data_IF_363035416686
#
_entry.id   IF_363035416686
#
_cell.length_a   1.000
_cell.length_b   1.000
_cell.length_c   1.000
_cell.angle_alpha   90.00
_cell.angle_beta   90.00
_cell.angle_gamma   90.00
#
_symmetry.space_group_name_H-M   'P 1'
#
loop_
_entity.id
_entity.type
_entity.pdbx_description
1 polymer ?
#
# COMPACT_ATOMS: atom_id res chain seq x y z
N UNK A 1 -17.38 -2.69 -58.87
CA UNK A 1 -17.79 -1.72 -58.23
C UNK A 1 -18.12 -1.49 -57.22
N UNK A 2 -19.14 -2.63 -56.87
CA UNK A 2 -20.12 -2.30 -55.27
C UNK A 2 -19.26 -3.10 -54.29
N UNK A 3 -18.68 -3.95 -54.82
CA UNK A 3 -17.60 -5.06 -53.48
C UNK A 3 -17.10 -4.36 -52.79
N UNK A 4 -15.83 -3.28 -53.41
CA UNK A 4 -15.10 -2.59 -52.93
C UNK A 4 -15.55 -1.37 -51.59
N UNK A 5 -16.37 -0.81 -52.16
CA UNK A 5 -17.31 -0.19 -51.21
C UNK A 5 -18.18 -0.45 -50.06
N UNK A 6 -18.37 -1.93 -49.80
CA UNK A 6 -18.95 -2.48 -48.82
C UNK A 6 -18.17 -2.43 -47.74
N UNK A 7 -16.81 -3.52 -48.44
CA UNK A 7 -15.55 -3.64 -47.04
C UNK A 7 -14.89 -2.26 -46.87
N UNK A 8 -14.90 -1.23 -47.52
CA UNK A 8 -14.56 0.11 -46.56
C UNK A 8 -15.46 0.71 -46.02
N UNK A 9 -16.77 0.16 -45.68
CA UNK A 9 -17.89 0.93 -44.83
C UNK A 9 -17.86 -0.48 -43.74
N UNK A 10 -17.73 -1.96 -44.14
CA UNK A 10 -18.06 -3.00 -43.16
C UNK A 10 -16.47 -2.68 -42.00
N UNK A 11 -15.41 -1.71 -42.49
CA UNK A 11 -13.92 -1.83 -41.99
C UNK A 11 -14.14 -0.05 -40.94
N UNK A 12 -14.43 0.66 -41.37
CA UNK A 12 -15.19 1.47 -40.89
C UNK A 12 -15.67 0.98 -39.39
N UNK A 13 -17.17 0.64 -39.84
CA UNK A 13 -17.92 0.31 -39.00
C UNK A 13 -17.76 -0.48 -37.54
N UNK A 14 -16.39 -1.33 -37.77
CA UNK A 14 -15.32 -2.40 -36.88
C UNK A 14 -14.82 -1.69 -36.06
N UNK A 15 -13.95 -0.38 -36.91
CA UNK A 15 -13.18 0.41 -35.99
C UNK A 15 -14.20 1.58 -34.79
N UNK A 16 -15.09 1.70 -35.29
CA UNK A 16 -15.86 2.65 -34.45
C UNK A 16 -16.58 1.53 -33.58
N UNK A 17 -16.93 0.46 -33.62
CA UNK A 17 -17.33 -0.04 -32.70
C UNK A 17 -16.18 -0.73 -31.43
N UNK A 18 -15.04 -0.86 -32.05
CA UNK A 18 -13.70 -0.65 -30.96
C UNK A 18 -13.78 0.73 -29.79
N UNK A 19 -14.86 0.83 -29.09
CA UNK A 19 -14.82 1.90 -28.69
C UNK A 19 -13.51 2.31 -27.39
N UNK A 20 -13.27 4.10 -27.65
CA UNK A 20 -12.30 3.99 -26.93
C UNK A 20 -12.19 3.96 -25.25
N UNK A 21 -12.71 3.17 -24.70
CA UNK A 21 -13.11 2.38 -23.25
C UNK A 21 -12.06 2.19 -22.66
N UNK A 22 -10.52 2.34 -23.53
CA UNK A 22 -9.86 1.48 -23.02
C UNK A 22 -8.32 2.32 -22.43
N UNK A 23 -8.89 3.65 -22.65
CA UNK A 23 -7.74 4.60 -22.34
C UNK A 23 -7.96 5.35 -21.19
N UNK A 24 -8.98 5.29 -19.96
CA UNK A 24 -9.65 6.27 -19.13
C UNK A 24 -8.88 5.62 -17.80
N UNK A 25 -8.66 4.12 -17.85
CA UNK A 25 -8.48 3.46 -17.00
C UNK A 25 -6.54 3.30 -16.60
N UNK A 26 -6.46 3.84 -17.57
CA UNK A 26 -4.77 4.35 -17.64
C UNK A 26 -4.54 6.19 -17.21
N UNK A 27 -5.41 6.70 -17.47
CA UNK A 27 -5.31 8.28 -17.07
C UNK A 27 -5.13 8.95 -15.50
N UNK A 28 -5.48 7.74 -14.83
CA UNK A 28 -5.19 8.06 -13.22
C UNK A 28 -3.43 7.88 -12.69
N UNK A 29 -2.93 7.33 -13.34
CA UNK A 29 -1.56 6.73 -13.19
C UNK A 29 -0.50 8.43 -13.72
N UNK A 30 -0.63 8.95 -13.91
CA UNK A 30 0.49 10.45 -14.91
C UNK A 30 0.93 10.55 -13.24
N UNK A 31 -0.04 11.18 -12.30
CA UNK A 31 0.31 11.74 -11.13
C UNK A 31 2.07 11.11 -10.49
N UNK A 32 1.45 9.72 -10.70
CA UNK A 32 3.15 8.79 -10.11
C UNK A 32 4.18 8.80 -11.05
N UNK A 33 4.24 9.38 -12.33
CA UNK A 33 5.61 9.77 -12.84
C UNK A 33 6.59 10.37 -12.78
N UNK A 34 6.00 11.61 -11.67
CA UNK A 34 7.00 12.90 -11.21
C UNK A 34 7.73 12.71 -10.24
N UNK A 35 7.83 10.81 -9.75
CA UNK A 35 8.33 10.87 -8.62
C UNK A 35 9.68 9.32 -9.07
N UNK A 36 9.65 9.50 -10.28
CA UNK A 36 11.54 9.37 -10.79
C UNK A 36 12.33 9.51 -9.72
N UNK A 37 12.46 10.59 -9.07
CA UNK A 37 13.90 11.04 -8.15
C UNK A 37 13.67 10.03 -6.47
N UNK A 38 12.59 9.72 -6.20
CA UNK A 38 12.60 8.75 -4.75
C UNK A 38 12.50 7.69 -5.56
N UNK A 39 12.53 6.69 -6.06
CA UNK A 39 12.53 5.25 -6.99
C UNK A 39 14.41 5.60 -7.01
N UNK A 40 15.25 6.10 -7.55
CA UNK A 40 16.49 6.53 -7.49
C UNK A 40 17.40 6.60 -7.02
N UNK A 41 16.83 7.25 -5.68
CA UNK A 41 16.99 7.54 -4.13
C UNK A 41 17.64 5.88 -3.76
N UNK A 42 16.11 5.62 -3.64
CA UNK A 42 15.75 4.28 -2.56
C UNK A 42 16.87 3.47 -3.71
N UNK A 43 17.37 3.39 -4.65
CA UNK A 43 18.02 2.61 -5.37
C UNK A 43 19.36 2.82 -5.02
N UNK A 44 19.80 4.32 -4.87
CA UNK A 44 21.57 4.80 -4.55
C UNK A 44 21.37 4.18 -3.39
N UNK A 45 20.18 3.97 -1.80
CA UNK A 45 20.53 3.57 -0.70
C UNK A 45 20.39 2.19 -0.47
N UNK A 46 20.35 1.14 -1.76
CA UNK A 46 20.29 -0.17 -1.58
C UNK A 46 21.74 -0.69 -1.56
N UNK A 47 22.84 -0.13 -1.52
CA UNK A 47 23.84 -0.29 -1.27
C UNK A 47 23.86 -0.72 0.56
N UNK A 48 23.11 -0.15 1.31
CA UNK A 48 23.17 -0.56 2.44
C UNK A 48 21.58 -1.36 2.71
N UNK A 49 20.94 -2.12 1.42
CA UNK A 49 20.11 -2.65 2.17
C UNK A 49 20.08 -3.78 2.72
N UNK A 50 19.05 -4.22 3.60
CA UNK A 50 18.62 -5.55 4.43
C UNK A 50 18.37 -6.86 3.75
N UNK A 51 18.82 -8.01 2.98
CA UNK A 51 19.25 -8.48 1.95
C UNK A 51 18.70 -10.19 2.77
N UNK A 52 17.81 -11.15 2.24
CA UNK A 52 17.46 -12.56 2.24
C UNK A 52 17.38 -12.73 0.65
N UNK A 53 17.89 -14.63 0.83
CA UNK A 53 17.74 -14.89 -0.62
C UNK A 53 16.52 -15.82 -0.43
N UNK A 54 15.56 -16.20 -1.61
CA UNK A 54 14.95 -17.35 -1.31
C UNK A 54 14.77 -18.72 -2.62
N UNK A 55 14.50 -19.28 -2.56
CA UNK A 55 14.43 -20.43 -3.46
C UNK A 55 12.62 -20.34 -3.74
N UNK A 56 12.70 -19.18 -4.73
CA UNK A 56 11.22 -18.94 -5.63
C UNK A 56 11.35 -18.29 -6.66
N UNK A 57 10.50 -18.37 -7.30
CA UNK A 57 10.39 -17.83 -8.75
C UNK A 57 10.22 -15.87 -8.54
N UNK A 58 10.73 -15.45 -9.90
CA UNK A 58 10.38 -13.82 -9.31
C UNK A 58 8.68 -13.60 -9.24
N UNK A 59 8.37 -14.05 -9.82
CA UNK A 59 6.44 -13.95 -9.50
C UNK A 59 5.76 -14.31 -8.52
N UNK A 60 6.28 -15.68 -7.73
CA UNK A 60 5.63 -16.26 -6.91
C UNK A 60 6.18 -15.33 -5.85
N UNK A 61 7.23 -14.87 -5.03
CA UNK A 61 7.71 -13.93 -4.00
C UNK A 61 6.99 -12.47 -4.18
N UNK A 62 7.05 -11.98 -5.91
CA UNK A 62 6.73 -10.29 -5.77
C UNK A 62 5.34 -10.97 -5.39
N UNK A 63 4.39 -11.74 -6.12
CA UNK A 63 3.62 -12.05 -5.66
C UNK A 63 2.77 -12.39 -3.85
N UNK A 64 3.55 -13.08 -3.75
CA UNK A 64 3.38 -13.14 -1.83
C UNK A 64 3.44 -11.83 -1.51
N UNK A 65 4.66 -11.04 -1.60
CA UNK A 65 4.52 -9.65 -0.62
C UNK A 65 3.60 -8.72 -1.27
N UNK A 66 3.11 -8.85 -2.38
CA UNK A 66 2.09 -8.23 -3.06
C UNK A 66 0.98 -8.58 -2.31
N UNK A 67 0.22 -9.87 -1.92
CA UNK A 67 -0.58 -10.37 -1.37
C UNK A 67 -0.53 -9.70 0.09
N UNK A 68 0.23 -9.62 0.85
CA UNK A 68 0.65 -9.20 2.20
C UNK A 68 0.36 -7.68 2.08
N UNK A 69 0.46 -6.93 1.18
CA UNK A 69 0.01 -5.58 1.07
C UNK A 69 -1.68 -5.64 1.18
N UNK A 70 -2.02 -6.66 0.33
CA UNK A 70 -3.69 -6.44 0.01
C UNK A 70 -4.65 -7.33 1.05
N UNK A 71 -4.25 -7.90 1.98
CA UNK A 71 -4.44 -8.58 3.06
C UNK A 71 -5.11 -7.83 4.33
N UNK A 72 -4.06 -6.75 4.29
CA UNK A 72 -3.90 -5.77 5.57
C UNK A 72 -4.92 -4.64 5.36
N UNK A 73 -4.75 -4.05 4.13
CA UNK A 73 -5.71 -2.91 3.20
C UNK A 73 -7.56 -3.83 3.32
N UNK A 74 -7.75 -5.15 2.89
CA UNK A 74 -8.93 -5.51 3.33
C UNK A 74 -9.52 -5.51 5.22
N UNK A 75 -8.13 -6.24 5.32
CA UNK A 75 -8.07 -6.18 7.11
C UNK A 75 -8.77 -4.81 7.72
N UNK A 76 -7.57 -3.93 7.56
CA UNK A 76 -8.30 -2.29 7.78
C UNK A 76 -9.41 -2.20 7.49
N UNK A 77 -10.12 -1.94 5.90
CA UNK A 77 -11.70 -1.74 5.53
C UNK A 77 -12.57 -2.48 6.36
N UNK A 78 -12.51 -3.48 6.61
CA UNK A 78 -13.20 -4.65 7.48
C UNK A 78 -13.74 -4.03 8.59
N UNK A 79 -12.33 -3.48 9.28
CA UNK A 79 -12.24 -3.25 10.44
C UNK A 79 -13.25 -1.63 11.00
N UNK A 80 -12.68 -0.99 9.56
CA UNK A 80 -13.33 0.38 9.50
C UNK A 80 -14.95 0.68 9.74
N UNK A 81 -15.44 -0.54 8.62
CA UNK A 81 -16.85 -0.67 8.98
C UNK A 81 -17.32 -0.85 9.62
N UNK A 82 -17.07 -1.78 10.23
CA UNK A 82 -17.53 -2.39 11.95
C UNK A 82 -17.63 -1.38 13.46
N UNK A 83 -16.51 -0.06 13.18
CA UNK A 83 -16.37 0.75 14.27
C UNK A 83 -17.62 1.66 13.62
N UNK A 84 -17.75 2.01 12.47
CA UNK A 84 -18.80 2.77 11.78
C UNK A 84 -20.16 2.40 12.30
N UNK A 85 -20.42 1.57 11.66
CA UNK A 85 -21.63 0.45 12.14
C UNK A 85 -21.76 0.53 13.70
N UNK A 86 -21.12 0.30 14.60
CA UNK A 86 -21.24 -0.07 16.00
C UNK A 86 -21.51 1.61 16.36
N UNK A 87 -20.79 2.77 15.76
CA UNK A 87 -21.07 4.11 16.34
C UNK A 87 -22.41 4.57 15.76
N UNK A 88 -22.65 3.92 14.93
CA UNK A 88 -24.39 4.03 14.03
C UNK A 88 -25.48 3.71 15.05
N UNK A 89 -25.07 2.92 15.59
CA UNK A 89 -26.31 2.17 16.93
C UNK A 89 -25.92 2.92 18.22
N UNK A 90 -25.37 3.56 18.57
CA UNK A 90 -25.07 4.79 19.65
C UNK A 90 -25.49 6.31 19.62
N UNK A 91 -25.60 6.85 18.05
CA UNK A 91 -26.19 7.65 17.80
C UNK A 91 -27.32 8.75 18.19
N UNK A 92 -28.21 7.31 18.65
CA UNK A 92 -29.65 7.55 18.53
C UNK A 92 -30.68 8.23 19.72
N UNK A 93 -29.47 8.22 21.08
CA UNK A 93 -30.15 8.77 22.33
C UNK A 93 -29.74 9.82 22.88
N UNK A 94 -29.44 10.54 22.67
CA UNK A 94 -28.72 11.93 22.98
C UNK A 94 -29.07 13.02 22.28
N UNK A 95 -30.29 13.62 21.79
CA UNK A 95 -30.15 15.28 20.82
C UNK A 95 -30.83 15.86 22.68
N UNK A 96 -30.38 15.81 23.61
CA UNK A 96 -30.30 17.15 24.32
C UNK A 96 -29.66 18.35 24.38
N UNK A 97 -30.21 19.23 23.40
CA UNK A 97 -29.22 20.41 23.86
C UNK A 97 -29.34 21.24 25.12
N UNK A 98 -27.94 20.82 25.94
CA UNK A 98 -28.17 22.07 26.86
C UNK A 98 -26.90 22.75 26.92
N UNK A 99 -27.19 23.63 26.18
CA UNK A 99 -26.39 25.59 26.11
C UNK A 99 -25.84 25.45 27.34
N UNK A 100 -24.17 25.13 27.81
CA UNK A 100 -24.23 25.43 28.80
C UNK A 100 -23.40 26.96 28.99
N UNK A 101 -23.59 27.69 29.52
CA UNK A 101 -23.67 29.10 29.87
C UNK A 101 -21.92 29.48 30.23
N UNK A 102 -21.54 30.58 29.47
CA UNK A 102 -20.21 30.66 28.88
C UNK A 102 -20.06 32.27 30.15
N UNK A 103 -19.70 31.41 31.22
CA UNK A 103 -18.57 32.70 32.18
C UNK A 103 -18.24 31.40 32.82
N UNK A 104 -16.69 30.70 32.93
CA UNK A 104 -16.19 30.18 33.97
C UNK A 104 -14.65 29.99 33.33
N UNK A 105 -13.53 30.72 33.38
CA UNK A 105 -11.95 30.77 33.12
C UNK A 105 -11.47 30.23 34.12
N UNK A 106 -10.67 28.92 34.51
CA UNK A 106 -9.74 28.42 35.32
C UNK A 106 -8.65 27.17 34.25
N UNK A 107 -7.63 27.58 33.92
CA UNK A 107 -6.95 26.40 33.46
C UNK A 107 -6.45 25.58 34.72
N UNK A 108 -6.99 24.27 35.00
CA UNK A 108 -7.13 23.23 35.35
C UNK A 108 -6.31 22.66 34.27
N UNK A 109 -4.94 21.59 34.67
CA UNK A 109 -4.75 20.53 33.86
C UNK A 109 -5.60 19.49 33.01
N UNK A 110 -5.96 20.36 31.54
CA UNK A 110 -6.76 19.05 30.94
C UNK A 110 -6.06 17.72 30.55
N UNK A 111 -6.70 16.76 32.05
CA UNK A 111 -6.69 15.13 31.61
C UNK A 111 -7.70 15.08 30.05
N UNK A 112 -6.60 15.22 29.02
CA UNK A 112 -6.94 14.56 27.90
C UNK A 112 -8.11 13.23 27.92
N UNK A 113 -8.88 13.43 27.99
CA UNK A 113 -10.18 12.07 28.37
C UNK A 113 -9.81 11.97 26.15
N UNK A 114 -8.80 10.73 25.79
CA UNK A 114 -8.59 10.42 24.86
C UNK A 114 -10.56 9.60 24.54
N UNK A 115 -10.76 10.58 23.21
CA UNK A 115 -12.17 9.46 23.24
C UNK A 115 -11.93 8.18 23.13
N UNK A 116 -12.95 7.20 23.17
CA UNK A 116 -12.74 5.59 22.87
C UNK A 116 -12.36 5.56 21.19
N UNK A 117 -13.32 6.21 20.31
CA UNK A 117 -12.35 6.25 19.14
C UNK A 117 -11.53 6.05 19.12
N UNK A 118 -10.55 7.25 19.91
CA UNK A 118 -9.08 7.47 19.12
C UNK A 118 -8.34 6.52 19.36
N UNK A 119 -8.65 5.79 20.85
CA UNK A 119 -8.10 4.60 21.09
C UNK A 119 -8.23 3.04 20.08
N UNK A 120 -8.99 2.89 19.82
CA UNK A 120 -9.84 2.18 18.81
C UNK A 120 -9.14 2.03 17.60
N UNK A 121 -9.18 3.46 17.01
CA UNK A 121 -8.24 3.97 15.33
C UNK A 121 -6.66 3.65 15.89
N UNK A 122 -6.17 3.70 17.11
CA UNK A 122 -4.85 3.82 17.65
C UNK A 122 -4.12 2.33 17.34
N UNK A 123 -5.08 1.45 18.16
CA UNK A 123 -5.02 0.11 18.17
C UNK A 123 -5.05 -0.59 16.86
N UNK A 124 -6.03 0.18 15.58
CA UNK A 124 -5.62 -0.52 14.08
C UNK A 124 -4.83 0.26 13.74
N UNK A 125 -4.63 1.50 13.77
CA UNK A 125 -3.13 1.73 13.02
C UNK A 125 -2.32 0.54 14.02
N UNK A 126 -2.01 0.25 15.06
CA UNK A 126 -0.83 -0.12 15.53
C UNK A 126 -0.65 -1.78 14.74
N UNK A 127 -2.22 -2.13 14.63
CA UNK A 127 -2.50 -3.78 13.39
C UNK A 127 -1.60 -3.25 12.32
N UNK A 128 -1.68 -2.06 11.47
CA UNK A 128 -0.93 -1.79 9.83
C UNK A 128 0.27 -2.06 10.40
N UNK A 129 0.57 -2.99 8.89
CA UNK A 129 2.31 -3.35 8.80
C UNK A 129 2.84 -2.47 7.99
N UNK A 130 2.43 -2.43 6.87
CA UNK A 130 2.38 -0.67 5.58
C UNK A 130 1.38 -1.34 4.70
N UNK A 131 1.13 0.06 3.97
CA UNK A 131 0.24 0.23 2.26
C UNK A 131 1.44 0.20 0.99
N UNK A 132 1.25 -0.37 -0.08
CA UNK A 132 1.74 -0.52 -1.44
C UNK A 132 1.65 0.96 -2.13
N UNK A 133 2.33 1.73 -2.35
CA UNK A 133 2.36 2.86 -2.87
C UNK A 133 2.32 2.21 -4.54
N UNK A 134 3.64 1.95 -4.48
CA UNK A 134 4.21 1.64 -6.37
C UNK A 134 4.15 0.03 -6.73
N UNK A 135 3.78 -0.89 -7.60
CA UNK A 135 3.46 -1.85 -7.73
C UNK A 135 4.58 -1.98 -9.56
N UNK A 136 5.81 -2.35 -9.66
CA UNK A 136 6.21 -2.32 -10.72
C UNK A 136 7.25 -3.51 -10.80
N UNK A 137 6.33 -4.26 -11.54
CA UNK A 137 7.00 -5.43 -11.94
C UNK A 137 8.37 -6.04 -13.18
N UNK A 138 7.97 -4.47 -13.77
CA UNK A 138 9.08 -4.74 -14.69
C UNK A 138 10.33 -4.18 -14.27
N UNK A 139 10.21 -3.02 -13.48
CA UNK A 139 11.66 -2.84 -12.45
C UNK A 139 11.53 -3.77 -11.31
N UNK A 140 10.77 -4.62 -11.25
CA UNK A 140 11.09 -5.92 -10.29
C UNK A 140 11.21 -5.14 -9.23
N UNK A 141 10.62 -4.48 -8.59
CA UNK A 141 10.26 -3.90 -7.09
C UNK A 141 8.83 -3.11 -6.46
N UNK A 142 8.86 -2.86 -5.94
CA UNK A 142 7.65 -2.53 -4.53
C UNK A 142 8.21 -1.28 -4.28
N UNK A 143 7.22 -0.32 -3.79
CA UNK A 143 7.59 1.29 -2.94
C UNK A 143 6.34 1.10 -1.77
N UNK A 144 6.90 0.86 -0.62
CA UNK A 144 5.59 0.73 0.64
C UNK A 144 5.97 1.92 1.39
N UNK A 145 4.95 2.17 2.44
CA UNK A 145 4.98 3.08 3.40
C UNK A 145 3.77 2.95 4.24
N UNK A 146 3.55 3.84 5.58
CA UNK A 146 3.16 3.41 6.80
C UNK A 146 3.27 2.32 7.71
N UNK A 147 4.51 2.18 7.41
CA UNK A 147 5.07 1.33 7.94
C UNK A 147 5.10 1.75 9.89
N UNK A 148 4.85 0.97 10.90
CA UNK A 148 4.51 1.31 12.17
C UNK A 148 5.74 1.41 12.78
N UNK A 149 5.75 2.68 14.00
CA UNK A 149 6.70 3.32 14.75
C UNK A 149 7.17 4.26 13.65
N UNK A 150 7.28 4.37 12.45
CA UNK A 150 7.98 5.56 11.53
C UNK A 150 7.06 6.50 10.99
N UNK A 151 7.98 7.71 10.19
CA UNK A 151 6.83 9.20 10.03
C UNK A 151 5.71 8.24 8.60
N UNK A 152 4.60 8.40 8.94
CA UNK A 152 3.41 7.62 7.75
C UNK A 152 4.21 7.89 6.36
N UNK A 153 4.61 9.08 5.81
CA UNK A 153 5.14 9.42 4.92
C UNK A 153 6.54 8.37 4.10
N UNK A 154 7.04 7.84 5.09
CA UNK A 154 8.51 7.30 5.03
C UNK A 154 8.65 6.29 3.69
N UNK A 155 9.12 6.40 2.58
CA UNK A 155 8.98 5.40 1.64
C UNK A 155 10.37 4.30 2.19
N UNK A 156 9.68 2.96 1.80
CA UNK A 156 10.89 1.63 1.49
C UNK A 156 10.62 1.08 0.45
N UNK A 157 12.06 0.71 -0.38
CA UNK A 157 11.91 -0.24 -1.59
C UNK A 157 12.03 -1.72 -1.13
N UNK A 158 11.49 -2.62 -1.98
CA UNK A 158 11.42 -3.55 -1.38
C UNK A 158 11.69 -3.78 -3.54
N UNK A 159 12.99 -4.70 -3.53
CA UNK A 159 13.87 -5.02 -4.62
C UNK A 159 13.93 -6.42 -4.86
N UNK A 160 13.39 -7.04 -6.06
CA UNK A 160 13.71 -8.36 -6.64
C UNK A 160 14.49 -8.29 -7.36
N UNK A 161 15.95 -9.28 -6.94
CA UNK A 161 16.92 -9.55 -8.03
C UNK A 161 16.85 -11.31 -8.20
N UNK A 162 16.78 -11.30 -9.52
CA UNK A 162 16.83 -13.09 -10.01
C UNK A 162 17.88 -12.91 -9.48
N UNK A 163 18.41 -14.34 -9.32
CA UNK A 163 19.47 -14.77 -8.83
C UNK A 163 19.47 -16.37 -10.13
N UNK A 164 21.05 -17.02 -10.74
CA UNK A 164 20.81 -18.31 -10.95
C UNK A 164 20.21 -19.33 -10.22
N UNK A 165 19.69 -20.56 -10.65
CA UNK A 165 19.07 -21.72 -10.14
C UNK A 165 17.50 -21.72 -9.59
N UNK A 166 17.05 -20.55 -9.76
CA UNK A 166 15.67 -20.53 -9.29
C UNK A 166 15.38 -19.48 -8.29
N UNK A 167 16.74 -18.90 -8.00
CA UNK A 167 16.43 -17.92 -6.75
C UNK A 167 16.52 -16.50 -6.78
N UNK A 168 15.83 -16.06 -5.65
CA UNK A 168 15.83 -14.41 -6.04
C UNK A 168 16.00 -13.81 -4.61
N UNK A 169 16.82 -12.75 -5.22
CA UNK A 169 17.83 -11.67 -3.66
C UNK A 169 16.59 -10.91 -3.27
N UNK A 170 15.80 -10.50 -2.23
CA UNK A 170 15.26 -9.51 -1.83
C UNK A 170 15.57 -8.76 -1.23
N UNK A 171 15.82 -7.50 -1.87
CA UNK A 171 16.53 -6.10 -1.17
C UNK A 171 15.75 -5.15 -0.54
N UNK A 172 15.46 -4.76 0.56
CA UNK A 172 14.63 -3.87 1.31
C UNK A 172 15.68 -2.58 1.59
N UNK A 173 15.25 -1.60 0.98
CA UNK A 173 16.23 -0.40 0.98
C UNK A 173 15.19 0.81 1.61
N UNK A 174 15.76 1.63 2.20
CA UNK A 174 15.03 3.27 2.64
C UNK A 174 16.29 4.06 2.95
N UNK A 175 16.05 5.46 2.93
CA UNK A 175 16.61 6.18 3.81
C UNK A 175 16.48 6.16 5.52
N UNK A 176 15.38 5.94 5.91
CA UNK A 176 15.23 5.35 7.50
C UNK A 176 15.68 4.33 7.86
N UNK A 177 16.38 4.24 8.70
CA UNK A 177 16.70 2.91 9.37
C UNK A 177 16.00 2.27 10.09
N UNK A 178 15.36 3.05 10.75
CA UNK A 178 14.27 2.51 11.51
C UNK A 178 13.02 1.72 10.67
N UNK A 179 12.59 2.40 9.23
CA UNK A 179 11.45 1.89 8.56
C UNK A 179 12.33 0.81 7.59
N UNK A 180 13.18 0.80 6.99
CA UNK A 180 14.14 -0.14 6.90
C UNK A 180 14.20 -1.64 7.40
N UNK A 181 14.32 -1.61 8.85
CA UNK A 181 14.27 -2.65 9.69
C UNK A 181 13.14 -2.97 10.06
N UNK A 182 12.35 -2.50 10.46
CA UNK A 182 10.33 -2.90 10.12
C UNK A 182 10.04 -3.64 9.12
N UNK A 183 10.21 -2.91 8.15
CA UNK A 183 9.73 -3.26 6.81
C UNK A 183 10.84 -4.97 6.51
N UNK A 184 11.60 -5.74 6.73
CA UNK A 184 12.60 -6.49 7.17
C UNK A 184 12.20 -7.35 7.72
N UNK A 185 11.57 -7.11 9.24
CA UNK A 185 11.18 -7.94 10.10
C UNK A 185 9.73 -8.23 9.77
N UNK A 186 8.87 -7.59 9.31
CA UNK A 186 7.72 -7.39 8.78
C UNK A 186 7.31 -9.23 7.23
N UNK A 187 8.29 -8.47 6.43
CA UNK A 187 8.40 -9.06 5.07
C UNK A 187 9.39 -10.41 5.48
N UNK A 188 9.82 -10.67 5.79
CA UNK A 188 11.42 -11.89 5.42
C UNK A 188 10.69 -12.71 6.80
N UNK A 189 10.41 -12.47 7.81
CA UNK A 189 9.81 -14.00 8.31
C UNK A 189 8.39 -14.37 7.76
N UNK A 190 7.55 -13.61 7.21
CA UNK A 190 6.07 -14.00 6.27
C UNK A 190 6.92 -14.83 4.84
N UNK A 191 7.96 -14.39 4.35
CA UNK A 191 8.28 -14.97 3.13
C UNK A 191 9.14 -16.11 3.35
N UNK A 192 10.03 -16.72 5.02
CA UNK A 192 9.88 -17.35 5.08
C UNK A 192 9.01 -18.20 5.55
N UNK A 193 7.77 -18.32 5.53
CA UNK A 193 6.90 -19.10 6.13
C UNK A 193 6.44 -19.73 4.37
N UNK A 194 6.99 -19.25 3.40
CA UNK A 194 5.92 -19.98 2.27
C UNK A 194 7.45 -20.45 1.22
N UNK A 195 8.53 -19.78 1.42
CA UNK A 195 10.10 -20.36 1.06
C UNK A 195 10.84 -20.60 1.95
N UNK A 196 11.68 -21.68 1.18
CA UNK A 196 12.94 -22.17 1.80
C UNK A 196 13.94 -20.56 1.88
N UNK A 197 14.60 -20.07 2.73
CA UNK A 197 15.89 -19.34 2.44
C UNK A 197 17.17 -20.24 2.21
N UNK A 198 17.79 -19.21 1.41
CA UNK A 198 18.58 -20.00 0.78
C UNK A 198 19.58 -19.27 1.92
N UNK A 199 20.62 -20.15 2.78
CA UNK A 199 21.32 -19.78 3.63
C UNK A 199 23.20 -19.44 2.43
N UNK A 200 23.30 -18.82 2.38
CA UNK A 200 24.89 -18.25 2.00
C UNK A 200 25.85 -18.82 2.00
#
# INVERSE_FOLDING_TARGET
MCGMVCYILSLSFILLLSGCARFADNALEPARVVWGSSTRTLDKARVTALSKTYYCSFEDCYNATLLLGREWDAAIEAKRKKVEEENRDQGTLLTGEQKPDLDTLRPESETIIVSPEEEAAEALYKTRKFTIFIKNAQKKHLVIFNLPGSVDTTEVGVFFVPLENGRVKIDISSLSTNAKRTAAEIIFPELSQHFKEAIR
#
